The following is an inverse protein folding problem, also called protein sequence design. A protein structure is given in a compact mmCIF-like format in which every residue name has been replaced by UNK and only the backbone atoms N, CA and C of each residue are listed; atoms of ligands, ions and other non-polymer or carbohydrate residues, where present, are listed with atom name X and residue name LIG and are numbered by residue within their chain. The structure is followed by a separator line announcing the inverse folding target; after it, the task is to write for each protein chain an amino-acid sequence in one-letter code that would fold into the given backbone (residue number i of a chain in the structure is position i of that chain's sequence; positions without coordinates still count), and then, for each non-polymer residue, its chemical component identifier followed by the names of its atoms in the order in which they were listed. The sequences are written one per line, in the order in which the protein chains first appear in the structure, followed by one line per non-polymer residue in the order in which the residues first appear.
data_IF_253983411854
#
_entry.id   IF_253983411854
#
_cell.length_a   1.000
_cell.length_b   1.000
_cell.length_c   1.000
_cell.angle_alpha   90.00
_cell.angle_beta   90.00
_cell.angle_gamma   90.00
#
_symmetry.space_group_name_H-M   'P 1'
#
loop_
_entity.id
_entity.type
_entity.pdbx_description
1 polymer ?
#
# COMPACT_ATOMS: atom_id res chain seq x y z
N UNK A 1 -7.00 13.63 -29.71
CA UNK A 1 -7.17 12.18 -29.73
C UNK A 1 -7.20 12.03 -28.03
N UNK A 2 -8.07 10.98 -27.91
CA UNK A 2 -7.99 10.91 -26.35
C UNK A 2 -7.22 9.97 -26.46
N UNK A 3 -5.68 9.92 -25.32
CA UNK A 3 -4.71 9.30 -24.86
C UNK A 3 -5.73 8.40 -24.08
N UNK A 4 -6.48 7.00 -24.38
CA UNK A 4 -6.77 5.71 -23.75
C UNK A 4 -6.02 5.27 -22.46
N UNK A 5 -4.98 5.87 -21.47
CA UNK A 5 -4.17 4.83 -20.67
C UNK A 5 -4.56 3.23 -21.06
N UNK A 6 -3.01 2.69 -21.41
CA UNK A 6 -2.73 1.41 -21.09
C UNK A 6 -2.43 0.70 -20.19
N UNK A 7 -3.29 -0.18 -19.87
CA UNK A 7 -2.61 -0.95 -18.46
C UNK A 7 -2.25 -2.72 -18.99
N UNK A 8 -1.23 -2.85 -18.06
CA UNK A 8 -0.72 -4.34 -18.63
C UNK A 8 -0.63 -5.14 -17.36
N UNK A 9 -1.40 -5.98 -17.24
CA UNK A 9 -1.38 -6.72 -16.13
C UNK A 9 -0.90 -8.20 -16.46
N UNK A 10 0.33 -8.33 -15.48
CA UNK A 10 0.90 -9.79 -15.45
C UNK A 10 0.19 -10.90 -15.06
N UNK A 11 0.60 -12.10 -15.75
CA UNK A 11 0.09 -13.17 -14.39
C UNK A 11 0.97 -13.53 -13.06
N UNK A 12 0.25 -13.86 -12.17
CA UNK A 12 0.97 -14.58 -10.92
C UNK A 12 2.24 -14.83 -10.97
N UNK A 13 3.51 -14.10 -10.64
CA UNK A 13 4.92 -14.03 -10.88
C UNK A 13 5.51 -15.01 -9.70
N UNK A 14 6.25 -15.99 -9.28
CA UNK A 14 7.36 -16.34 -8.25
C UNK A 14 8.60 -15.28 -8.35
N UNK A 15 8.85 -15.38 -7.00
CA UNK A 15 10.41 -14.25 -6.35
C UNK A 15 11.24 -14.45 -7.69
N UNK A 16 11.52 -16.33 -8.02
CA UNK A 16 12.36 -15.91 -8.79
C UNK A 16 12.47 -15.64 -10.19
N UNK A 17 10.93 -14.93 -10.55
CA UNK A 17 10.75 -14.73 -11.80
C UNK A 17 10.79 -13.18 -12.16
N UNK A 18 11.10 -12.46 -10.86
CA UNK A 18 10.80 -10.85 -10.91
C UNK A 18 11.58 -10.31 -12.36
N UNK A 19 12.78 -11.15 -12.46
CA UNK A 19 13.37 -11.00 -13.97
C UNK A 19 12.63 -10.22 -15.11
N UNK A 20 11.30 -11.08 -15.18
CA UNK A 20 10.49 -10.82 -16.32
C UNK A 20 10.05 -9.78 -16.39
N UNK A 21 9.70 -9.45 -15.47
CA UNK A 21 9.28 -7.66 -15.04
C UNK A 21 10.14 -6.81 -15.32
N UNK A 22 11.43 -6.69 -14.86
CA UNK A 22 12.19 -6.09 -15.53
C UNK A 22 12.53 -5.82 -16.95
N UNK A 23 12.87 -7.32 -17.89
CA UNK A 23 12.77 -7.21 -18.94
C UNK A 23 11.48 -6.69 -19.94
N UNK A 24 10.32 -7.03 -18.86
CA UNK A 24 8.86 -5.90 -19.24
C UNK A 24 8.92 -4.80 -19.60
N UNK A 25 9.69 -3.92 -18.18
CA UNK A 25 10.53 -2.63 -18.12
C UNK A 25 11.12 -1.81 -19.09
N UNK A 26 12.32 -3.14 -19.03
CA UNK A 26 12.95 -2.93 -20.54
C UNK A 26 12.40 -2.54 -21.83
N UNK A 27 11.93 -3.66 -22.07
CA UNK A 27 11.24 -3.33 -23.90
C UNK A 27 10.10 -2.43 -23.73
N UNK A 28 9.33 -2.06 -22.45
CA UNK A 28 8.28 -0.57 -22.86
C UNK A 28 8.61 0.59 -22.73
N UNK A 29 9.82 1.06 -21.88
CA UNK A 29 10.73 1.91 -22.04
C UNK A 29 11.92 1.83 -23.57
N UNK A 30 12.22 0.90 -23.66
CA UNK A 30 12.90 1.28 -25.57
C UNK A 30 11.51 1.31 -25.94
N UNK A 31 10.57 0.63 -26.00
CA UNK A 31 9.26 1.24 -26.86
C UNK A 31 9.12 2.81 -26.66
N UNK A 32 9.19 3.43 -25.83
CA UNK A 32 9.19 4.87 -25.95
C UNK A 32 7.67 5.20 -24.88
N UNK A 33 7.30 4.45 -24.12
CA UNK A 33 6.18 4.17 -23.09
C UNK A 33 6.54 5.02 -22.42
N UNK A 34 5.06 5.96 -21.32
CA UNK A 34 5.09 7.43 -21.03
C UNK A 34 4.92 6.41 -19.32
N UNK A 35 5.72 7.19 -18.31
CA UNK A 35 5.10 7.19 -17.07
C UNK A 35 4.49 8.34 -16.33
N UNK A 36 4.01 8.13 -15.02
CA UNK A 36 3.86 9.09 -14.22
C UNK A 36 3.58 10.39 -14.42
N UNK A 37 4.81 10.96 -14.41
CA UNK A 37 5.59 12.67 -14.89
C UNK A 37 5.48 12.96 -15.74
N UNK A 38 4.84 12.20 -16.90
CA UNK A 38 4.61 13.08 -18.72
C UNK A 38 3.06 13.29 -18.87
N UNK A 39 2.48 12.88 -17.36
CA UNK A 39 1.01 13.85 -17.48
C UNK A 39 0.18 13.90 -16.22
N UNK A 40 -0.07 15.13 -16.07
CA UNK A 40 -1.00 15.53 -15.11
C UNK A 40 -2.33 14.64 -14.81
N UNK A 41 -2.98 14.48 -16.44
CA UNK A 41 -4.10 13.60 -16.31
C UNK A 41 -4.35 12.84 -15.93
N UNK A 42 -3.17 11.54 -16.33
CA UNK A 42 -3.07 10.18 -15.98
C UNK A 42 -1.96 9.82 -15.54
N UNK A 43 -2.69 9.60 -14.02
CA UNK A 43 -2.00 9.35 -13.01
C UNK A 43 -1.42 7.66 -12.90
N UNK A 44 -0.47 7.41 -13.94
CA UNK A 44 0.21 6.49 -14.20
C UNK A 44 0.85 5.81 -12.86
N UNK A 45 0.47 4.69 -12.58
CA UNK A 45 1.18 3.62 -11.14
C UNK A 45 1.26 2.63 -11.24
N UNK A 46 2.12 1.88 -10.77
CA UNK A 46 2.46 0.40 -10.46
C UNK A 46 1.21 0.26 -9.21
N UNK A 47 0.80 -0.58 -9.85
CA UNK A 47 0.06 -1.58 -8.99
C UNK A 47 1.06 -2.95 -8.25
N UNK A 48 1.03 -3.02 -7.34
CA UNK A 48 1.53 -4.53 -6.71
C UNK A 48 0.70 -5.64 -6.02
N UNK A 49 0.62 -6.55 -6.21
CA UNK A 49 -0.24 -7.16 -5.89
C UNK A 49 0.34 -8.92 -4.77
N UNK A 50 0.66 -8.30 -3.72
CA UNK A 50 1.85 -9.39 -3.05
C UNK A 50 1.00 -10.35 -2.45
N UNK A 51 1.19 -11.36 -2.42
CA UNK A 51 0.20 -12.79 -1.93
C UNK A 51 0.06 -12.87 -0.89
N UNK A 52 -1.02 -12.94 0.24
CA UNK A 52 -1.00 -13.24 1.46
C UNK A 52 -0.37 -13.90 2.14
N UNK A 53 0.21 -14.11 3.34
CA UNK A 53 1.43 -15.19 4.01
C UNK A 53 0.39 -16.34 4.53
N UNK A 54 -1.25 -16.10 4.93
CA UNK A 54 -2.11 -16.16 5.60
C UNK A 54 -3.40 -15.82 5.70
N UNK A 55 -4.34 -16.41 5.37
CA UNK A 55 -5.86 -15.78 5.82
C UNK A 55 -6.59 -15.98 7.24
N UNK A 56 -6.02 -15.49 7.86
CA UNK A 56 -5.80 -15.25 9.63
C UNK A 56 -6.30 -13.92 9.52
N UNK A 57 -7.52 -13.23 10.27
CA UNK A 57 -7.69 -11.55 10.41
C UNK A 57 -6.40 -11.54 11.05
N UNK A 58 -5.80 -11.83 12.13
CA UNK A 58 -4.74 -11.50 12.55
C UNK A 58 -3.63 -11.06 12.01
N UNK A 59 -3.18 -11.63 10.48
CA UNK A 59 -2.47 -11.56 10.07
C UNK A 59 -2.59 -10.61 8.94
N UNK A 60 -3.53 -10.11 8.21
CA UNK A 60 -4.30 -9.69 7.63
C UNK A 60 -3.88 -7.80 8.14
N UNK A 61 -4.60 -7.84 9.42
CA UNK A 61 -4.69 -6.60 10.63
C UNK A 61 -2.65 -6.12 10.77
N UNK A 62 -2.66 -7.17 11.35
CA UNK A 62 -0.63 -6.99 11.19
C UNK A 62 0.34 -5.98 10.03
N UNK A 63 -0.48 -6.70 8.83
CA UNK A 63 -0.11 -6.25 7.94
C UNK A 63 -0.56 -4.49 7.50
N UNK A 64 -1.65 -4.34 7.82
CA UNK A 64 -2.24 -2.98 7.45
C UNK A 64 -1.46 -1.84 8.51
N UNK A 65 -1.19 -2.72 9.92
CA UNK A 65 -0.75 -2.22 10.95
C UNK A 65 0.30 -1.46 10.48
N UNK A 66 1.22 -2.54 10.06
CA UNK A 66 2.87 -2.17 9.62
C UNK A 66 3.20 -1.54 8.33
N UNK A 67 1.51 -1.58 7.29
CA UNK A 67 1.65 -0.47 6.32
C UNK A 67 1.43 0.74 6.87
N UNK A 68 0.86 0.97 7.77
CA UNK A 68 0.08 2.61 8.25
C UNK A 68 1.70 2.74 9.17
N UNK A 69 1.97 1.91 10.10
CA UNK A 69 3.15 2.69 10.56
C UNK A 69 4.49 2.93 9.96
N UNK A 70 5.04 2.44 8.23
CA UNK A 70 6.21 2.80 7.39
C UNK A 70 5.71 3.80 6.66
N UNK A 71 4.40 4.06 6.33
CA UNK A 71 3.57 4.81 5.03
C UNK A 71 4.38 6.03 4.97
N UNK A 72 4.63 7.06 5.87
CA UNK A 72 5.33 8.36 5.94
C UNK A 72 7.08 8.02 5.21
N UNK A 73 7.24 6.84 5.61
CA UNK A 73 8.68 6.68 5.44
C UNK A 73 8.55 6.09 3.68
N UNK A 74 7.43 5.68 3.79
CA UNK A 74 6.91 5.01 2.12
C UNK A 74 6.87 5.94 1.22
N UNK A 75 6.21 6.93 1.74
CA UNK A 75 5.83 8.02 0.69
C UNK A 75 7.15 9.25 0.36
N UNK A 76 8.23 9.13 1.24
CA UNK A 76 8.94 9.68 1.47
C UNK A 76 10.35 9.44 0.25
N UNK A 77 10.38 8.00 0.52
CA UNK A 77 11.41 6.94 -0.16
C UNK A 77 10.76 6.61 -1.54
N UNK A 78 9.78 6.75 -1.90
CA UNK A 78 9.03 6.50 -3.36
C UNK A 78 9.11 7.89 -4.10
N UNK A 79 9.40 9.57 -3.53
CA UNK A 79 9.42 10.47 -3.90
C UNK A 79 7.85 10.68 -4.95
N UNK A 80 7.08 9.85 -4.00
CA UNK A 80 5.74 9.90 -4.57
C UNK A 80 4.79 11.25 -5.47
N UNK A 81 4.62 11.35 -6.59
CA UNK A 81 4.16 12.43 -7.50
C UNK A 81 2.89 13.48 -6.88
N UNK A 82 3.65 14.77 -6.54
CA UNK A 82 2.59 15.34 -5.95
C UNK A 82 1.25 15.35 -6.52
N UNK A 83 1.19 15.19 -7.63
CA UNK A 83 0.02 15.15 -9.12
C UNK A 83 -0.61 14.34 -8.35
N UNK A 84 -0.45 13.01 -8.06
CA UNK A 84 -1.05 11.78 -7.68
C UNK A 84 -1.93 12.25 -6.56
N UNK A 85 -1.42 12.80 -5.70
CA UNK A 85 -1.92 12.84 -4.62
C UNK A 85 -2.67 13.79 -4.17
N UNK A 86 -2.69 14.96 -5.18
CA UNK A 86 -4.22 15.97 -5.41
C UNK A 86 -5.02 15.42 -6.16
N UNK A 87 -4.93 14.60 -7.04
CA UNK A 87 -5.75 14.31 -8.32
C UNK A 87 -6.68 13.44 -7.53
N UNK A 88 -6.86 12.38 -6.17
CA UNK A 88 -7.91 12.01 -5.47
C UNK A 88 -7.45 10.34 -6.09
N UNK A 89 -6.47 10.14 -6.60
CA UNK A 89 -6.09 8.74 -7.06
C UNK A 89 -5.53 8.17 -5.87
N UNK A 90 -5.24 8.50 -5.04
CA UNK A 90 -4.68 7.78 -4.27
C UNK A 90 -4.64 8.96 -2.84
N UNK A 91 -6.12 8.54 -1.99
CA UNK A 91 -6.14 9.44 -0.54
C UNK A 91 -5.72 8.71 0.56
N UNK A 92 -4.68 9.33 1.28
CA UNK A 92 -4.45 8.62 2.44
C UNK A 92 -5.21 7.66 3.48
N UNK A 93 -5.18 7.26 4.53
CA UNK A 93 -6.08 6.47 5.01
C UNK A 93 -6.57 7.97 6.14
N UNK A 94 -7.55 8.09 6.93
CA UNK A 94 -8.52 8.81 7.73
C UNK A 94 -7.46 8.81 9.18
N UNK A 95 -7.11 10.22 9.75
CA UNK A 95 -6.08 10.10 11.66
C UNK A 95 -7.04 9.24 11.71
N UNK A 96 -8.78 8.88 12.24
CA UNK A 96 -9.20 8.42 13.34
C UNK A 96 -9.27 6.84 12.94
N UNK A 97 -8.93 6.66 11.44
CA UNK A 97 -8.85 5.13 11.53
C UNK A 97 -7.28 4.52 11.45
N UNK A 98 -6.49 5.50 11.49
CA UNK A 98 -5.16 5.13 11.84
C UNK A 98 -5.24 4.85 13.24
N UNK A 99 -5.60 5.63 13.92
CA UNK A 99 -5.96 5.71 15.53
C UNK A 99 -6.43 4.58 15.42
N UNK A 100 -8.10 3.87 15.57
CA UNK A 100 -8.15 2.98 15.97
C UNK A 100 -7.40 1.59 15.31
N UNK A 101 -7.04 1.31 14.28
CA UNK A 101 -6.31 -0.20 14.13
C UNK A 101 -4.87 0.30 14.62
N UNK A 102 -4.19 1.62 14.77
CA UNK A 102 -3.00 1.42 15.90
C UNK A 102 -3.28 1.07 17.42
N UNK A 103 -4.63 1.10 17.49
CA UNK A 103 -4.89 0.50 19.10
C UNK A 103 -4.55 -0.43 19.54
N UNK A 104 -3.65 -0.49 20.71
CA UNK A 104 -3.22 -1.67 21.26
C UNK A 104 -3.97 -3.14 21.37
N UNK A 105 -5.87 -1.99 21.90
CA UNK A 105 -6.62 -2.93 22.14
C UNK A 105 -7.57 -3.23 21.14
N UNK A 106 -7.18 -2.90 19.39
CA UNK A 106 -7.73 -3.87 18.73
C UNK A 106 -8.02 -5.17 17.90
N UNK A 107 -8.51 -5.44 18.73
CA UNK A 107 -8.88 -7.24 18.71
C UNK A 107 -10.85 -7.45 17.89
N UNK A 108 -10.96 -6.59 16.52
CA UNK A 108 -12.50 -7.03 16.08
C UNK A 108 -12.59 -8.81 15.87
N UNK A 109 -13.34 -9.02 15.31
CA UNK A 109 -13.70 -10.28 14.26
C UNK A 109 -13.59 -9.89 13.24
N UNK A 110 -14.39 -10.59 12.20
CA UNK A 110 -13.89 -10.35 10.91
C UNK A 110 -14.98 -9.12 10.34
N UNK A 111 -16.36 -9.69 10.83
CA UNK A 111 -18.02 -8.44 10.21
C UNK A 111 -17.31 -7.11 11.08
N UNK A 112 -16.70 -6.94 12.44
CA UNK A 112 -16.62 -5.55 12.99
C UNK A 112 -15.18 -5.01 12.25
N UNK A 113 -13.83 -5.92 11.42
CA UNK A 113 -13.02 -5.06 10.73
C UNK A 113 -13.53 -4.89 9.63
N UNK A 114 -14.40 -5.55 8.91
CA UNK A 114 -14.58 -5.09 7.45
C UNK A 114 -15.65 -3.75 7.79
N UNK A 115 -16.59 -3.89 9.14
CA UNK A 115 -17.37 -2.57 8.82
C UNK A 115 -16.60 -1.57 9.36
N UNK A 116 -15.62 -1.40 9.96
CA UNK A 116 -14.33 -0.23 10.81
C UNK A 116 -13.70 -0.56 9.11
N UNK A 117 -13.10 -1.25 8.23
CA UNK A 117 -12.77 -0.61 6.72
C UNK A 117 -13.73 0.11 6.14
N UNK A 118 -14.83 -0.05 5.96
CA UNK A 118 -15.70 0.41 5.03
C UNK A 118 -16.12 1.69 6.00
N UNK A 119 -16.61 2.51 6.90
CA UNK A 119 -16.76 3.24 7.55
C UNK A 119 -15.68 4.19 7.11
N UNK A 120 -14.81 3.86 7.38
CA UNK A 120 -13.65 4.69 7.20
C UNK A 120 -12.90 5.09 5.87
N UNK A 121 -12.63 4.01 5.05
CA UNK A 121 -13.10 3.56 3.60
C UNK A 121 -13.78 3.51 2.66
N UNK A 122 -14.67 4.01 2.35
CA UNK A 122 -15.89 3.48 1.76
C UNK A 122 -15.78 4.03 -0.26
N UNK A 123 -14.83 4.62 -0.45
CA UNK A 123 -13.92 4.71 -1.71
C UNK A 123 -12.68 3.89 -1.68
N UNK A 124 -12.39 3.46 -2.60
CA UNK A 124 -11.36 2.20 -3.08
C UNK A 124 -10.06 2.60 -3.63
N UNK A 125 -10.06 4.25 -3.04
CA UNK A 125 -8.51 5.07 -3.40
C UNK A 125 -7.44 5.52 -2.59
N UNK A 126 -7.25 4.15 -1.37
CA UNK A 126 -6.43 3.94 -0.77
C UNK A 126 -5.05 3.23 -0.90
N UNK A 127 -3.85 3.68 -0.14
CA UNK A 127 -2.84 3.67 -0.90
C UNK A 127 -2.35 1.88 -0.77
N UNK A 128 -3.31 1.22 -0.03
CA UNK A 128 -3.52 -0.05 0.03
C UNK A 128 -5.08 -0.60 0.23
N UNK A 129 -5.72 -0.65 -1.10
CA UNK A 129 -6.80 -1.08 -1.31
C UNK A 129 -7.12 -2.15 -0.86
N UNK A 130 -7.89 -2.47 0.55
CA UNK A 130 -7.89 -3.82 1.04
C UNK A 130 -9.92 -4.59 0.74
N UNK A 131 -10.44 -3.58 -0.36
CA UNK A 131 -11.30 -4.79 -1.39
C UNK A 131 -10.91 -6.03 -1.66
N UNK A 132 -10.24 -6.01 -2.54
CA UNK A 132 -9.78 -6.86 -3.29
C UNK A 132 -9.61 -8.26 -2.46
N UNK A 133 -8.89 -8.15 -1.40
CA UNK A 133 -8.54 -9.41 -0.29
C UNK A 133 -9.81 -9.38 0.52
N UNK A 134 -10.50 -8.80 1.39
CA UNK A 134 -11.73 -9.10 1.83
C UNK A 134 -13.09 -9.61 1.24
N UNK A 135 -13.05 -9.02 0.00
CA UNK A 135 -13.81 -9.80 -1.14
C UNK A 135 -13.43 -11.44 -1.16
N UNK A 136 -11.89 -12.09 -1.23
CA UNK A 136 -11.41 -13.16 -1.48
C UNK A 136 -11.76 -13.49 -0.03
N UNK A 137 -11.60 -13.39 1.16
CA UNK A 137 -11.69 -14.04 2.11
C UNK A 137 -13.14 -14.18 2.70
N UNK A 138 -14.05 -13.11 2.80
CA UNK A 138 -15.18 -13.07 3.58
C UNK A 138 -16.45 -12.18 2.37
N UNK A 139 -16.73 -13.24 1.55
CA UNK A 139 -17.52 -12.24 0.33
C UNK A 139 -18.91 -12.22 1.05
N UNK A 140 -19.43 -12.72 1.56
CA UNK A 140 -20.73 -12.52 2.50
C UNK A 140 -20.99 -11.33 3.04
N UNK A 141 -20.00 -11.30 3.36
CA UNK A 141 -19.60 -9.80 4.81
C UNK A 141 -19.57 -8.48 4.03
N UNK A 142 -18.99 -8.76 2.51
CA UNK A 142 -18.81 -7.71 1.69
C UNK A 142 -19.68 -7.22 0.51
N UNK A 143 -20.57 -8.47 0.49
CA UNK A 143 -22.05 -8.20 -0.32
C UNK A 143 -22.85 -7.59 0.14
N UNK A 144 -23.15 -7.26 1.88
CA UNK A 144 -23.98 -6.90 2.62
C UNK A 144 -23.61 -5.16 2.39
N UNK A 145 -22.14 -4.64 2.53
CA UNK A 145 -22.08 -3.76 2.00
C UNK A 145 -22.39 -2.59 1.06
N UNK A 146 -23.20 -3.30 -0.04
CA UNK A 146 -23.60 -3.02 -1.12
C UNK A 146 -22.90 -2.33 -2.60
N UNK A 147 -22.80 -1.77 -2.91
CA UNK A 147 -22.69 -1.20 -4.11
C UNK A 147 -21.16 -0.81 -4.03
N UNK A 148 -19.85 -1.25 -4.11
CA UNK A 148 -18.33 -1.23 -3.93
C UNK A 148 -17.64 -1.10 -5.97
N UNK A 149 -18.56 -0.89 -6.55
CA UNK A 149 -17.83 -0.76 -7.69
C UNK A 149 -17.25 -2.46 -8.34
N UNK A 150 -17.23 -2.46 -9.32
CA UNK A 150 -16.10 -3.81 -9.80
C UNK A 150 -14.82 -3.73 -8.96
N UNK A 151 -15.16 -5.04 -8.13
CA UNK A 151 -14.16 -5.54 -7.14
C UNK A 151 -13.27 -7.02 -7.65
N UNK A 152 -12.34 -7.20 -8.34
CA UNK A 152 -11.81 -8.57 -8.59
C UNK A 152 -10.96 -8.93 -7.37
N UNK A 153 -11.76 -10.03 -6.94
CA UNK A 153 -11.68 -10.73 -6.11
C UNK A 153 -10.30 -11.46 -5.86
N UNK A 154 -9.57 -11.79 -5.03
CA UNK A 154 -8.09 -12.48 -5.12
C UNK A 154 -7.44 -12.21 -3.85
N UNK A 155 -7.07 -13.13 -3.52
CA UNK A 155 -5.95 -13.74 -2.38
C UNK A 155 -4.60 -12.35 -2.26
N UNK A 156 -4.53 -11.28 -2.54
CA UNK A 156 -3.33 -10.23 -2.39
C UNK A 156 -3.93 -9.04 -2.16
N UNK A 157 -3.12 -8.20 -1.65
CA UNK A 157 -3.20 -7.14 -0.69
C UNK A 157 -3.15 -6.33 -2.59
N UNK A 158 -3.97 -5.19 -2.53
CA UNK A 158 -3.45 -4.11 -3.24
C UNK A 158 -2.93 -3.19 -3.31
N UNK A 159 -1.59 -2.69 -3.12
CA UNK A 159 -0.75 -1.94 -2.84
C UNK A 159 -0.74 -0.79 -4.31
N UNK A 160 -1.47 0.25 -4.22
CA UNK A 160 -1.60 1.29 -5.41
C UNK A 160 -0.45 2.39 -5.54
N UNK A 161 0.60 2.29 -4.24
CA UNK A 161 0.93 4.24 -4.25
C UNK A 161 2.23 3.96 -4.96
N UNK A 162 3.09 3.02 -5.82
CA UNK A 162 4.19 3.89 -6.63
C UNK A 162 4.03 4.16 -7.85
N UNK A 163 4.66 4.73 -7.91
CA UNK A 163 4.94 5.67 -9.55
C UNK A 163 5.24 4.73 -10.32
N UNK A 164 4.88 5.02 -11.91
CA UNK A 164 5.23 4.47 -12.78
C UNK A 164 6.32 5.01 -13.66
N UNK A 165 7.73 5.09 -13.28
CA UNK A 165 9.21 5.81 -13.85
C UNK A 165 9.10 5.38 -15.15
N UNK A 166 8.44 4.48 -16.11
CA UNK A 166 8.65 4.08 -17.20
C UNK A 166 9.74 4.18 -18.38
N UNK A 167 9.68 6.11 -18.47
CA UNK A 167 10.26 6.92 -19.12
C UNK A 167 11.85 7.37 -18.51
N UNK A 168 11.89 6.82 -17.49
CA UNK A 168 13.26 6.91 -16.57
C UNK A 168 14.20 5.62 -17.02
N UNK A 169 15.52 5.64 -17.08
CA UNK A 169 15.94 4.41 -18.19
C UNK A 169 16.23 4.15 -16.41
N UNK A 170 16.63 4.73 -15.56
CA UNK A 170 17.32 4.20 -14.09
C UNK A 170 16.53 3.76 -13.24
N UNK A 171 14.61 3.66 -13.64
CA UNK A 171 14.24 3.22 -12.81
C UNK A 171 14.04 1.94 -12.89
N UNK A 172 13.75 0.93 -11.78
CA UNK A 172 13.43 0.01 -11.23
C UNK A 172 11.90 -0.28 -10.61
N UNK A 173 11.53 -1.90 -10.78
CA UNK A 173 10.83 -2.42 -9.88
C UNK A 173 11.24 -2.57 -8.60
N UNK A 174 12.25 -3.47 -8.42
CA UNK A 174 12.48 -3.96 -7.01
C UNK A 174 12.93 -2.54 -5.73
N UNK A 175 12.67 -1.53 -6.06
CA UNK A 175 12.91 -0.97 -4.75
C UNK A 175 11.43 -0.86 -4.39
N UNK A 176 10.89 -0.71 -5.22
CA UNK A 176 9.24 -0.39 -4.92
C UNK A 176 8.77 -2.17 -3.72
N UNK A 177 9.66 -3.13 -4.40
CA UNK A 177 8.69 -4.48 -3.84
C UNK A 177 10.07 -4.77 -2.57
N UNK A 178 11.40 -4.07 -2.22
CA UNK A 178 11.48 -3.87 -1.20
C UNK A 178 11.07 -3.17 -0.20
N UNK A 179 10.60 -2.03 -0.39
CA UNK A 179 9.38 -1.52 0.46
C UNK A 179 8.16 -2.24 1.33
N UNK A 180 7.54 -2.93 0.26
CA UNK A 180 6.81 -4.10 0.77
C UNK A 180 7.17 -5.18 1.54
N UNK A 181 8.69 -5.84 1.46
CA UNK A 181 9.46 -6.62 2.26
C UNK A 181 9.26 -5.87 3.93
N UNK A 182 9.74 -4.90 3.68
CA UNK A 182 9.65 -4.07 5.11
C UNK A 182 8.36 -3.74 6.54
N UNK A 183 7.72 -3.72 5.45
CA UNK A 183 5.79 -4.39 6.10
C UNK A 183 5.86 -5.46 6.02
N UNK A 184 6.06 -6.49 5.54
CA UNK A 184 5.92 -8.24 5.74
C UNK A 184 6.84 -8.21 6.64
N UNK A 185 8.20 -7.94 6.70
CA UNK A 185 8.51 -8.41 7.88
C UNK A 185 8.62 -8.07 9.06
N UNK A 186 7.81 -6.51 9.86
CA UNK A 186 7.23 -6.12 10.61
C UNK A 186 5.82 -6.55 10.91
N UNK A 187 4.88 -6.80 9.75
CA UNK A 187 3.99 -7.83 10.41
C UNK A 187 4.19 -9.13 11.12
N UNK A 188 5.41 -9.85 10.31
CA UNK A 188 5.40 -11.31 10.79
C UNK A 188 6.19 -10.70 12.37
N UNK A 189 6.81 -9.68 12.72
CA UNK A 189 7.32 -9.80 14.12
C UNK A 189 6.51 -8.88 15.27
N UNK A 190 5.90 -9.86 15.96
CA UNK A 190 4.98 -8.98 16.71
C UNK A 190 5.45 -8.34 18.26
N UNK A 191 6.40 -8.76 18.35
CA UNK A 191 7.17 -8.40 19.64
C UNK A 191 7.86 -7.07 19.10
N UNK A 192 8.52 -6.80 17.65
CA UNK A 192 8.80 -5.44 17.37
C UNK A 192 8.15 -4.38 16.92
N UNK A 193 6.35 -5.33 16.78
CA UNK A 193 5.26 -4.35 15.96
C UNK A 193 4.95 -3.72 17.50
N UNK A 194 4.47 -4.50 18.45
CA UNK A 194 4.42 -3.82 20.20
C UNK A 194 5.10 -2.82 20.38
N UNK A 195 6.59 -3.03 20.18
CA UNK A 195 7.57 -1.29 20.53
C UNK A 195 7.34 -0.60 19.05
N UNK A 196 6.85 -0.79 18.48
CA UNK A 196 7.29 0.06 17.09
C UNK A 196 5.99 0.79 17.50
N UNK A 197 4.42 0.59 17.50
CA UNK A 197 3.06 0.85 18.11
C UNK A 197 3.52 1.57 19.54
N UNK A 198 3.89 1.09 20.26
CA UNK A 198 4.23 2.00 21.84
C UNK A 198 5.24 3.38 21.37
N UNK A 199 6.84 3.56 20.56
CA UNK A 199 6.94 4.49 20.07
C UNK A 199 6.00 5.13 19.31
N UNK A 200 5.42 4.81 18.03
CA UNK A 200 4.30 5.55 17.39
C UNK A 200 3.68 5.98 18.20
N UNK A 201 2.91 6.02 19.01
CA UNK A 201 1.75 6.70 20.27
C UNK A 201 2.84 7.43 20.97
N UNK A 202 4.12 7.40 21.47
CA UNK A 202 4.63 8.57 22.02
C UNK A 202 4.86 9.21 20.97
N UNK A 203 5.38 9.33 20.63
CA UNK A 203 5.81 10.52 19.25
C UNK A 203 4.83 11.12 18.48
N UNK A 204 3.41 10.65 18.12
CA UNK A 204 2.47 11.59 17.94
C UNK A 204 1.51 12.62 19.11
N UNK A 205 2.01 11.39 20.41
CA UNK A 205 1.24 12.78 21.77
C UNK A 205 2.62 13.72 21.73
N UNK A 206 3.93 13.46 21.56
CA UNK A 206 5.03 14.64 21.92
C UNK A 206 5.44 15.59 20.80
N UNK A 207 4.44 15.13 19.73
CA UNK A 207 4.84 16.04 18.19
C UNK A 207 3.22 17.10 17.90
N UNK A 208 3.49 18.57 18.50
CA UNK A 208 1.94 19.22 18.14
C UNK A 208 1.63 19.34 16.27
N UNK A 209 3.10 19.69 15.27
CA UNK A 209 2.83 20.03 14.42
C UNK A 209 4.18 19.14 13.66
N UNK A 210 3.99 18.54 12.42
CA UNK A 210 5.03 17.76 11.66
C UNK A 210 5.42 16.47 11.65
N UNK A 211 4.23 15.90 12.17
CA UNK A 211 4.64 14.34 12.85
C UNK A 211 4.56 13.27 11.66
N UNK A 212 4.03 13.48 10.67
CA UNK A 212 4.61 12.69 9.41
C UNK A 212 5.96 12.78 9.35
N UNK A 213 6.56 13.92 9.08
CA UNK A 213 7.83 13.83 8.62
C UNK A 213 8.70 13.35 9.76
N UNK A 214 8.77 13.92 11.00
CA UNK A 214 9.37 13.45 12.03
C UNK A 214 9.35 11.50 12.02
N UNK A 215 7.99 11.28 11.77
CA UNK A 215 7.70 9.93 11.74
C UNK A 215 8.67 8.97 10.67
N UNK A 216 8.38 9.41 9.38
CA UNK A 216 9.05 9.05 8.39
C UNK A 216 10.78 9.33 8.94
N UNK A 217 11.30 10.10 9.30
CA UNK A 217 12.75 9.58 10.03
C UNK A 217 13.55 8.45 11.01
N UNK A 218 12.08 8.84 11.90
CA UNK A 218 12.62 7.59 13.03
C UNK A 218 11.81 6.47 12.54
N UNK A 219 10.89 6.08 11.67
CA UNK A 219 10.84 4.69 11.04
C UNK A 219 11.65 4.14 10.62
N UNK A 220 12.66 4.72 10.28
CA UNK A 220 13.93 4.28 9.27
C UNK A 220 14.57 3.19 10.09
N UNK A 221 14.95 3.66 11.68
CA UNK A 221 15.38 2.91 12.79
C UNK A 221 15.13 1.89 12.97
N UNK A 222 13.48 1.07 12.10
CA UNK A 222 12.83 0.21 12.75
C UNK A 222 13.02 -1.05 11.33
N UNK A 223 13.71 -0.05 9.90
CA UNK A 223 13.63 -1.27 9.05
C UNK A 223 14.87 -2.27 9.46
N UNK A 224 14.61 -3.58 8.68
CA UNK A 224 15.35 -4.40 8.35
C UNK A 224 16.58 -4.53 7.42
N UNK A 225 16.37 -3.77 6.61
CA UNK A 225 17.50 -3.65 5.27
C UNK A 225 17.66 -1.78 5.43
N UNK A 226 19.42 -1.62 4.88
CA UNK A 226 19.11 -0.10 4.79
C UNK A 226 18.56 0.00 3.10
N UNK A 227 17.98 0.98 3.01
CA UNK A 227 17.57 1.15 1.50
C UNK A 227 17.87 3.14 0.93
#
# INVERSE_FOLDING_TARGET
SHLIPVEIISPPLRFDQFYILENLRKALHESGAQGTTTSFVYAFGVHINPEIPSVELKSLIRHLQAFIIFYPWILESSQIDISRRLTHFINPFPDEYIQLILSMDYRPDAEGFIKDYHQYNPDRNRPLDLYPLLSYLYPEPIEKLGDLGPVSSRPTYHYRLPNCMIDDPEWRLYPTWNRWIEVELLAQDELKMKEIMKYYWKTYHETMIGFHQKWSQISRNWLTYEH
#
